data_IF_746508942380
#
_entry.id   IF_746508942380
#
_cell.length_a   1.000
_cell.length_b   1.000
_cell.length_c   1.000
_cell.angle_alpha   90.00
_cell.angle_beta   90.00
_cell.angle_gamma   90.00
#
_symmetry.space_group_name_H-M   'P 1'
#
loop_
_entity.id
_entity.type
_entity.pdbx_description
1 polymer ?
#
# COMPACT_ATOMS: atom_id res chain seq x y z
N UNK A 1 -8.14 12.10 4.44
CA UNK A 1 -7.32 11.15 3.56
C UNK A 1 -7.10 9.69 4.38
N UNK A 2 -7.11 9.78 5.87
CA UNK A 2 -6.50 8.44 6.66
C UNK A 2 -7.95 7.80 6.76
N UNK A 3 -9.10 8.99 6.47
CA UNK A 3 -10.62 8.45 6.83
C UNK A 3 -11.29 7.54 5.55
N UNK A 4 -10.28 7.68 4.21
CA UNK A 4 -10.95 7.22 3.18
C UNK A 4 -10.34 5.49 3.24
N UNK A 5 -9.20 5.63 3.93
CA UNK A 5 -8.72 3.94 4.07
C UNK A 5 -9.05 3.21 5.01
N UNK A 6 -9.78 4.29 5.89
CA UNK A 6 -11.16 3.51 7.33
C UNK A 6 -11.86 3.11 6.54
N UNK A 7 -12.78 3.83 5.92
CA UNK A 7 -14.03 4.02 4.99
C UNK A 7 -13.59 2.71 4.30
N UNK A 8 -12.55 2.83 3.94
CA UNK A 8 -12.63 1.85 2.55
C UNK A 8 -11.81 0.21 3.22
N UNK A 9 -11.38 0.34 4.05
CA UNK A 9 -11.26 -0.91 5.14
C UNK A 9 -12.53 -1.70 5.61
N UNK A 10 -13.30 0.00 6.61
CA UNK A 10 -14.75 -0.73 6.71
C UNK A 10 -15.61 -1.26 5.76
N UNK A 11 -15.81 -0.80 4.68
CA UNK A 11 -16.24 -1.35 3.05
C UNK A 11 -15.95 -2.71 2.61
N UNK A 12 -14.62 -2.78 2.47
CA UNK A 12 -14.31 -3.53 2.09
C UNK A 12 -14.62 -4.75 3.44
N UNK A 13 -14.31 -4.46 4.84
CA UNK A 13 -14.84 -5.65 5.73
C UNK A 13 -16.64 -6.15 5.59
N UNK A 14 -17.43 -5.19 5.11
CA UNK A 14 -18.96 -5.07 4.94
C UNK A 14 -19.29 -5.94 3.93
N UNK A 15 -18.54 -5.64 2.42
CA UNK A 15 -18.56 -6.32 1.23
C UNK A 15 -18.08 -7.94 1.47
N UNK A 16 -17.19 -7.93 1.97
CA UNK A 16 -16.55 -9.13 1.50
C UNK A 16 -17.10 -10.58 2.67
N UNK A 17 -17.93 -10.73 3.51
CA UNK A 17 -18.12 -11.52 4.16
C UNK A 17 -17.50 -12.78 4.57
N UNK A 18 -16.63 -12.81 5.30
CA UNK A 18 -15.83 -13.17 6.30
C UNK A 18 -15.56 -14.50 5.91
N UNK A 19 -15.81 -15.79 5.35
CA UNK A 19 -15.76 -17.32 5.01
C UNK A 19 -15.22 -17.72 4.21
N UNK A 20 -14.56 -16.65 3.33
CA UNK A 20 -14.07 -17.25 1.56
C UNK A 20 -12.65 -16.84 1.62
N UNK A 21 -11.99 -15.92 2.82
CA UNK A 21 -10.46 -15.25 2.49
C UNK A 21 -9.52 -16.79 2.96
N UNK A 22 -8.71 -17.11 2.27
CA UNK A 22 -7.33 -17.97 2.40
C UNK A 22 -6.80 -16.92 3.33
N UNK A 23 -6.05 -17.67 4.37
CA UNK A 23 -5.50 -17.23 5.32
C UNK A 23 -4.38 -16.35 5.36
N UNK A 24 -3.50 -16.27 3.64
CA UNK A 24 -2.55 -15.47 3.04
C UNK A 24 -2.81 -14.66 2.83
N UNK A 25 -4.28 -14.22 2.34
CA UNK A 25 -5.02 -13.00 1.81
C UNK A 25 -4.64 -11.87 3.37
N UNK A 26 -5.36 -12.70 4.15
CA UNK A 26 -5.30 -11.72 5.34
C UNK A 26 -4.03 -11.08 6.09
N UNK A 27 -2.83 -12.18 5.69
CA UNK A 27 -1.38 -11.32 6.27
C UNK A 27 -1.02 -10.31 5.29
N UNK A 28 -1.56 -10.56 3.69
CA UNK A 28 -1.00 -9.45 2.85
C UNK A 28 -1.84 -7.98 2.87
N UNK A 29 -3.29 -8.03 3.63
CA UNK A 29 -4.13 -7.20 3.35
C UNK A 29 -3.71 -6.29 5.02
N UNK A 30 -3.06 -6.62 6.17
CA UNK A 30 -2.74 -6.22 7.85
C UNK A 30 -1.12 -6.04 6.86
N UNK A 31 -0.38 -6.43 6.49
CA UNK A 31 0.63 -5.72 5.64
C UNK A 31 0.53 -4.62 5.16
N UNK A 32 -0.38 -4.55 4.14
CA UNK A 32 -0.57 -3.45 3.56
C UNK A 32 -1.30 -2.02 4.20
N UNK A 33 -2.17 -2.70 5.36
CA UNK A 33 -2.82 -1.84 6.01
C UNK A 33 -1.14 -0.98 6.92
N UNK A 34 -0.31 -1.92 7.44
CA UNK A 34 0.61 -1.42 8.23
C UNK A 34 1.48 -0.30 7.46
N UNK A 35 1.80 -0.73 6.30
CA UNK A 35 2.42 -0.25 5.56
C UNK A 35 2.06 1.21 4.99
N UNK A 36 0.79 1.54 4.69
CA UNK A 36 -0.32 2.55 4.23
C UNK A 36 0.32 3.47 5.59
N UNK A 37 -0.30 3.05 6.88
CA UNK A 37 0.20 3.98 7.94
C UNK A 37 1.11 4.33 8.25
N UNK A 38 2.55 3.34 8.01
CA UNK A 38 3.47 4.54 8.04
C UNK A 38 4.20 5.03 7.45
N UNK A 39 3.86 4.95 5.76
CA UNK A 39 3.94 5.92 4.89
C UNK A 39 3.19 6.75 5.25
N UNK A 40 1.87 7.01 5.27
CA UNK A 40 1.26 8.13 5.81
C UNK A 40 1.45 8.60 6.43
N UNK A 41 2.41 8.75 7.95
CA UNK A 41 2.56 9.40 9.10
C UNK A 41 4.06 10.11 8.34
N UNK A 42 5.16 8.99 7.55
CA UNK A 42 6.34 9.34 7.03
C UNK A 42 6.32 10.70 6.34
N UNK A 43 5.18 10.59 5.62
CA UNK A 43 4.78 11.56 4.37
C UNK A 43 4.19 12.77 5.14
N UNK A 44 3.30 12.71 6.09
CA UNK A 44 2.99 13.94 6.74
C UNK A 44 3.78 14.47 7.76
N UNK A 45 4.77 13.82 8.28
CA UNK A 45 5.77 14.06 9.45
C UNK A 45 7.26 15.10 7.82
N UNK A 46 7.26 14.53 6.96
CA UNK A 46 8.50 15.06 5.90
C UNK A 46 7.96 16.50 4.98
N UNK A 47 6.69 16.49 5.06
CA UNK A 47 6.00 17.49 4.07
C UNK A 47 5.91 18.89 5.52
N UNK A 48 5.93 18.81 6.80
CA UNK A 48 5.71 19.30 7.98
C UNK A 48 7.09 20.12 8.01
N UNK A 49 7.79 19.21 7.60
CA UNK A 49 9.27 19.93 7.53
C UNK A 49 9.89 20.63 6.20
N UNK A 50 9.50 20.11 4.96
CA UNK A 50 9.90 20.61 3.70
C UNK A 50 8.77 20.70 2.84
N UNK A 51 8.04 22.01 2.91
CA UNK A 51 6.90 21.44 1.67
C UNK A 51 7.09 21.74 0.45
N UNK A 52 8.19 22.54 0.44
CA UNK A 52 8.88 22.78 -0.70
C UNK A 52 8.99 21.53 -2.15
N UNK A 53 9.49 20.62 -1.20
CA UNK A 53 9.91 19.09 -2.03
C UNK A 53 8.71 17.90 -1.45
N UNK A 54 7.42 18.73 -1.84
CA UNK A 54 6.39 17.68 -1.56
C UNK A 54 6.35 15.97 -2.40
N UNK A 55 6.77 16.67 -3.47
CA UNK A 55 6.52 15.74 -4.77
C UNK A 55 7.87 14.72 -4.36
N UNK A 56 8.89 14.91 -4.33
CA UNK A 56 10.35 14.37 -3.78
C UNK A 56 10.08 13.10 -2.39
N UNK A 57 9.54 13.74 -1.70
CA UNK A 57 8.81 13.02 -0.60
C UNK A 57 7.64 11.57 -0.99
N UNK A 58 7.26 12.52 -1.71
CA UNK A 58 5.75 11.64 -2.25
C UNK A 58 6.55 10.24 -3.16
N UNK A 59 7.23 10.82 -4.07
CA UNK A 59 8.05 9.52 -5.24
C UNK A 59 8.93 9.25 -4.10
N UNK A 60 9.92 9.27 -2.93
CA UNK A 60 10.16 8.73 -1.26
C UNK A 60 9.09 7.66 -1.13
N UNK A 61 8.05 8.42 -0.68
CA UNK A 61 7.24 6.96 0.07
C UNK A 61 6.52 6.00 -0.44
N UNK A 62 6.42 6.20 -2.21
CA UNK A 62 6.10 5.11 -3.15
C UNK A 62 7.42 4.08 -3.11
N UNK A 63 8.43 4.78 -3.39
CA UNK A 63 9.72 3.91 -3.09
C UNK A 63 9.99 3.15 -1.97
N UNK A 64 9.81 3.97 -0.92
CA UNK A 64 9.95 3.26 0.46
C UNK A 64 8.36 1.99 0.49
N UNK A 65 7.27 1.86 -0.23
CA UNK A 65 6.58 1.18 -0.08
C UNK A 65 6.77 -0.28 -1.09
N UNK A 66 7.46 0.12 -2.55
CA UNK A 66 7.76 -0.77 -3.55
C UNK A 66 9.10 -1.76 -2.54
N UNK A 67 10.13 -1.12 -1.99
CA UNK A 67 10.94 -2.10 -1.23
C UNK A 67 10.62 -2.72 -0.51
N UNK A 68 9.33 -1.85 0.63
CA UNK A 68 8.74 -2.74 1.87
C UNK A 68 8.09 -4.35 1.51
N UNK A 69 7.39 -3.72 0.28
CA UNK A 69 6.78 -4.74 -0.43
C UNK A 69 7.25 -6.28 -0.86
N UNK A 70 8.60 -5.86 -1.81
CA UNK A 70 10.01 -7.03 -1.85
C UNK A 70 10.25 -7.28 -1.06
N UNK A 71 10.68 -6.93 0.30
CA UNK A 71 10.47 -7.27 1.59
C UNK A 71 9.93 -8.07 2.49
N UNK A 72 8.59 -8.08 2.19
CA UNK A 72 7.68 -8.75 2.52
C UNK A 72 7.56 -9.94 1.96
N UNK A 73 7.23 -9.96 0.50
CA UNK A 73 7.58 -11.49 -0.20
C UNK A 73 8.62 -12.33 0.51
N UNK A 74 9.66 -11.58 -0.01
CA UNK A 74 11.11 -12.44 0.71
C UNK A 74 10.99 -13.20 1.93
N UNK A 75 10.56 -12.36 2.95
CA UNK A 75 10.23 -12.66 4.58
C UNK A 75 9.14 -13.72 4.93
N UNK A 76 7.95 -13.67 3.43
CA UNK A 76 7.10 -14.76 3.04
C UNK A 76 7.59 -15.93 2.75
N UNK A 77 8.49 -15.70 2.03
CA UNK A 77 9.53 -16.89 1.15
C UNK A 77 10.25 -17.62 2.31
N UNK A 78 11.05 -16.83 2.92
CA UNK A 78 11.85 -17.45 4.22
C UNK A 78 11.04 -18.75 5.41
N UNK A 79 9.56 -17.57 5.37
CA UNK A 79 8.99 -18.37 6.75
C UNK A 79 8.35 -19.55 5.81
N UNK A 80 8.15 -20.02 4.99
CA UNK A 80 7.97 -21.52 3.98
C UNK A 80 6.50 -21.43 3.68
N UNK A 81 5.77 -20.36 3.33
CA UNK A 81 4.70 -20.15 2.84
C UNK A 81 3.66 -21.55 2.40
N UNK A 82 2.71 -22.23 2.84
CA UNK A 82 2.35 -23.36 2.18
C UNK A 82 1.73 -22.81 1.00
N UNK A 83 1.99 -22.95 0.00
CA UNK A 83 1.27 -22.53 -1.36
C UNK A 83 1.90 -21.05 -2.14
N UNK A 84 2.95 -20.98 -1.94
CA UNK A 84 3.62 -19.95 -2.61
C UNK A 84 3.28 -19.18 -4.36
N UNK A 85 2.64 -19.92 -4.64
CA UNK A 85 2.08 -19.56 -6.19
C UNK A 85 0.95 -18.63 -6.09
N UNK A 86 0.12 -19.04 -5.12
CA UNK A 86 -1.28 -18.55 -4.91
C UNK A 86 -1.11 -17.16 -3.68
N UNK A 87 -0.15 -17.51 -2.84
CA UNK A 87 0.30 -16.33 -2.54
C UNK A 87 0.96 -14.95 -3.12
N UNK A 88 1.87 -15.24 -4.08
CA UNK A 88 2.18 -14.93 -5.00
C UNK A 88 1.37 -13.74 -6.40
N UNK A 89 0.53 -14.46 -6.45
CA UNK A 89 -0.18 -14.38 -6.92
C UNK A 89 -1.67 -13.23 -6.90
N UNK A 90 -2.32 -13.80 -5.57
CA UNK A 90 -2.57 -12.92 -4.42
C UNK A 90 -2.22 -11.55 -4.08
N UNK A 91 -0.54 -11.54 -3.90
CA UNK A 91 0.04 -10.23 -3.58
C UNK A 91 -0.02 -9.24 -4.27
N UNK A 92 0.30 -9.88 -5.99
CA UNK A 92 0.87 -9.17 -6.92
C UNK A 92 -0.42 -8.64 -7.29
N UNK A 93 -1.67 -9.07 -6.97
CA UNK A 93 -3.26 -8.51 -7.64
C UNK A 93 -3.69 -7.56 -6.91
N UNK A 94 -3.42 -7.44 -5.55
CA UNK A 94 -3.87 -6.76 -4.41
C UNK A 94 -2.53 -5.66 -4.61
N UNK A 95 -1.14 -5.46 -4.89
CA UNK A 95 0.02 -4.81 -5.13
C UNK A 95 -0.88 -3.92 -6.50
N UNK A 96 -0.99 -4.50 -7.33
CA UNK A 96 -1.37 -3.92 -8.53
C UNK A 96 -2.52 -2.50 -8.18
N UNK A 97 -3.18 -3.45 -7.84
CA UNK A 97 -4.67 -2.20 -7.48
C UNK A 97 -3.81 -1.08 -6.85
N UNK A 98 -3.07 -1.64 -5.53
CA UNK A 98 -2.78 -0.14 -4.43
C UNK A 98 -1.47 0.26 -5.76
N UNK A 99 -0.89 0.24 -6.53
CA UNK A 99 0.05 0.95 -7.58
C UNK A 99 -0.71 1.26 -8.77
N UNK A 100 -1.93 0.89 -8.66
CA UNK A 100 -2.95 2.05 -10.29
C UNK A 100 -3.78 3.42 -9.09
N UNK A 101 -3.73 3.18 -8.28
CA UNK A 101 -4.30 4.17 -6.93
C UNK A 101 -3.45 5.09 -6.78
N UNK A 102 -2.02 4.59 -6.30
CA UNK A 102 -0.95 5.61 -6.39
C UNK A 102 0.03 6.49 -7.39
N UNK A 103 -0.01 5.40 -8.36
CA UNK A 103 0.22 6.56 -9.59
C UNK A 103 -0.68 7.41 -10.10
N UNK A 104 -2.04 7.54 -10.40
CA UNK A 104 -3.03 7.63 -10.95
C UNK A 104 -3.02 8.91 -9.78
N UNK A 105 -2.89 9.23 -8.03
CA UNK A 105 -2.84 9.86 -7.08
C UNK A 105 -1.21 11.08 -7.76
N UNK A 106 -0.72 10.57 -7.75
CA UNK A 106 0.79 10.85 -8.40
C UNK A 106 0.53 11.97 -9.42
N UNK A 107 0.36 11.36 -10.95
CA UNK A 107 -0.26 12.18 -11.75
C UNK A 107 -1.31 13.21 -11.52
N UNK A 108 -2.22 13.33 -10.95
CA UNK A 108 -3.28 13.96 -10.44
C UNK A 108 -2.51 15.56 -9.70
N UNK A 109 -1.54 15.07 -8.88
CA UNK A 109 -0.76 15.78 -7.81
C UNK A 109 0.23 16.48 -8.75
N UNK A 110 0.38 15.98 -9.83
CA UNK A 110 1.93 16.53 -10.66
C UNK A 110 1.25 17.53 -11.66
N UNK A 111 -0.03 17.68 -11.90
CA UNK A 111 -0.96 18.03 -13.14
C UNK A 111 -1.10 19.91 -12.86
N UNK A 112 -1.40 20.23 -11.39
CA UNK A 112 -1.51 21.42 -11.16
C UNK A 112 -0.20 22.33 -11.26
N UNK A 113 0.73 21.74 -11.35
CA UNK A 113 2.08 22.15 -11.30
C UNK A 113 2.95 22.39 -12.42
N UNK A 114 2.87 22.09 -13.43
CA UNK A 114 3.28 22.28 -14.93
C UNK A 114 2.98 23.62 -15.82
N UNK A 115 2.79 24.50 -14.76
CA UNK A 115 2.60 26.03 -15.54
C UNK A 115 3.78 26.63 -15.32
#
# INVERSE_FOLDING_TARGET
>A
MSLLIVGAAYLIEAVIGLQWIHESIKKIVSFFLILTWLTGIFTHYLLSISKENSVNILLGAIGIRLLSSIGFVAVMLFLGQENLILFVINFFVVYLFYLLFDIYMLIANLRPNSK
#
